data_IF_280215823389
#
_entry.id   IF_280215823389
#
_cell.length_a   1.000
_cell.length_b   1.000
_cell.length_c   1.000
_cell.angle_alpha   90.00
_cell.angle_beta   90.00
_cell.angle_gamma   90.00
#
_symmetry.space_group_name_H-M   'P 1'
#
loop_
_entity.id
_entity.type
_entity.pdbx_description
1 polymer ?
#
# COMPACT_ATOMS: atom_id res chain seq x y z
N UNK A 1 0.00 -0.13 -12.49
CA UNK A 1 0.62 -1.11 -12.63
C UNK A 1 0.57 -2.44 -12.32
N UNK A 2 1.05 -3.74 -13.31
CA UNK A 2 0.84 -5.11 -12.75
C UNK A 2 1.77 -5.41 -12.09
N UNK A 3 1.47 -6.83 -10.80
CA UNK A 3 2.41 -7.19 -10.01
C UNK A 3 3.29 -8.23 -10.92
N UNK A 4 2.93 -8.34 -11.99
CA UNK A 4 4.63 -8.79 -12.66
C UNK A 4 5.03 -7.55 -13.16
N UNK A 5 4.84 -6.66 -13.87
CA UNK A 5 6.21 -4.91 -13.96
C UNK A 5 6.50 -5.08 -12.83
N UNK A 6 6.28 -5.01 -11.75
CA UNK A 6 6.81 -4.98 -10.00
C UNK A 6 7.73 -6.11 -10.20
N UNK A 7 7.66 -7.42 -10.70
CA UNK A 7 8.40 -8.48 -10.77
C UNK A 7 9.73 -8.33 -11.35
N UNK A 8 9.34 -8.66 -12.57
CA UNK A 8 10.27 -8.34 -13.56
C UNK A 8 11.48 -7.29 -13.81
N UNK A 9 10.82 -6.16 -13.42
CA UNK A 9 12.13 -4.64 -12.59
C UNK A 9 12.77 -5.01 -11.21
N UNK A 10 12.57 -6.03 -11.02
CA UNK A 10 12.97 -6.52 -9.34
C UNK A 10 14.30 -7.13 -9.79
N UNK A 11 15.70 -6.78 -9.63
CA UNK A 11 17.40 -7.81 -9.79
C UNK A 11 16.72 -9.11 -9.40
N UNK A 12 16.05 -9.04 -8.24
CA UNK A 12 16.41 -10.33 -7.52
C UNK A 12 15.87 -11.55 -7.60
N UNK A 13 14.45 -11.25 -8.94
CA UNK A 13 13.90 -12.34 -10.09
C UNK A 13 14.78 -13.09 -11.12
N UNK A 14 15.73 -12.96 -11.36
CA UNK A 14 16.73 -12.78 -12.34
C UNK A 14 17.55 -14.23 -12.60
N UNK A 15 17.39 -14.85 -11.22
CA UNK A 15 17.90 -16.01 -11.45
C UNK A 15 17.17 -17.11 -10.43
N UNK A 16 15.71 -17.09 -10.20
CA UNK A 16 15.23 -17.77 -9.67
C UNK A 16 13.61 -17.89 -10.14
N UNK A 17 13.69 -18.82 -10.24
CA UNK A 17 11.92 -19.33 -11.00
C UNK A 17 10.70 -19.15 -9.57
N UNK A 18 10.00 -18.69 -9.50
CA UNK A 18 9.05 -18.65 -8.53
C UNK A 18 7.44 -18.98 -9.42
N UNK A 19 6.42 -19.67 -8.84
CA UNK A 19 5.39 -19.83 -9.41
C UNK A 19 4.55 -18.43 -9.00
N UNK A 20 3.24 -17.75 -10.06
CA UNK A 20 2.96 -16.73 -9.90
C UNK A 20 2.04 -16.75 -8.87
N UNK A 21 1.39 -18.04 -8.07
CA UNK A 21 0.60 -17.94 -7.43
C UNK A 21 1.32 -17.94 -5.90
N UNK A 22 2.75 -18.16 -6.15
CA UNK A 22 4.07 -17.69 -4.69
C UNK A 22 3.96 -16.04 -4.55
N UNK A 23 4.29 -15.43 -5.99
CA UNK A 23 4.84 -14.06 -5.64
C UNK A 23 3.21 -13.31 -5.50
N UNK A 24 2.03 -13.71 -5.72
CA UNK A 24 0.62 -13.60 -5.59
C UNK A 24 0.46 -13.26 -3.72
N UNK A 25 0.75 -13.95 -3.85
CA UNK A 25 0.75 -14.79 -1.75
C UNK A 25 1.28 -13.48 -1.06
N UNK A 26 2.82 -12.87 -1.52
CA UNK A 26 3.48 -12.73 -0.79
C UNK A 26 3.62 -11.59 -0.87
N UNK A 27 3.04 -10.96 -2.26
CA UNK A 27 2.66 -9.64 -2.55
C UNK A 27 1.14 -8.62 -1.77
N UNK A 28 0.69 -9.99 -1.26
CA UNK A 28 -0.41 -9.93 -0.85
C UNK A 28 -0.71 -9.75 1.20
N UNK A 29 0.56 -9.95 1.29
CA UNK A 29 0.93 -10.56 2.65
C UNK A 29 1.11 -8.48 2.89
N UNK A 30 2.19 -8.17 1.80
CA UNK A 30 2.39 -7.07 1.96
C UNK A 30 1.56 -5.93 1.51
N UNK A 31 0.62 -6.09 1.32
CA UNK A 31 -0.41 -5.20 1.41
C UNK A 31 -0.88 -5.12 2.57
N UNK A 32 -1.42 -6.34 3.37
CA UNK A 32 -1.73 -6.59 4.95
C UNK A 32 -0.73 -6.09 5.48
N UNK A 33 0.15 -5.92 5.87
CA UNK A 33 1.10 -5.52 6.44
C UNK A 33 0.94 -3.93 6.10
N UNK A 34 0.78 -3.19 5.29
CA UNK A 34 0.43 -1.82 5.06
C UNK A 34 -0.61 -1.70 5.84
N UNK A 35 -1.70 -2.31 5.50
CA UNK A 35 -2.91 -1.97 5.97
C UNK A 35 -2.76 -2.25 7.54
N UNK A 36 -2.15 -2.78 7.83
CA UNK A 36 -2.14 -2.92 9.43
C UNK A 36 -1.51 -1.74 10.25
N UNK A 37 -0.29 -1.56 9.65
CA UNK A 37 0.85 -0.88 10.27
C UNK A 37 0.24 1.40 10.04
N UNK A 38 -0.67 0.94 8.40
CA UNK A 38 -0.96 3.00 8.54
C UNK A 38 -2.49 2.66 8.76
N UNK A 39 -3.09 1.86 8.88
CA UNK A 39 -4.70 1.76 9.03
C UNK A 39 -5.93 1.99 8.37
N UNK A 40 -5.09 2.01 6.98
CA UNK A 40 -5.42 1.39 5.48
C UNK A 40 -6.02 0.54 5.21
N UNK A 41 -6.94 0.37 4.01
CA UNK A 41 -7.87 -0.25 3.58
C UNK A 41 -7.88 -0.92 1.93
N UNK A 42 -6.20 -0.76 1.37
CA UNK A 42 -6.02 -1.07 0.14
C UNK A 42 -6.12 -2.74 0.30
N UNK A 43 -6.96 -3.29 -1.26
CA UNK A 43 -7.26 -4.45 -1.52
C UNK A 43 -6.45 -5.22 -1.99
N UNK A 44 -6.36 -6.57 -2.10
CA UNK A 44 -5.25 -7.39 -2.19
C UNK A 44 -5.37 -7.37 -3.55
N UNK A 45 -4.11 -7.83 -4.46
CA UNK A 45 -3.55 -8.41 -5.63
C UNK A 45 -4.31 -9.57 -6.28
N UNK A 46 -5.54 -9.03 -7.08
CA UNK A 46 -5.99 -10.59 -8.01
C UNK A 46 -5.26 -11.47 -8.49
N UNK A 47 -4.73 -10.91 -9.08
CA UNK A 47 -3.88 -11.75 -10.37
C UNK A 47 -2.69 -10.84 -10.39
N UNK A 48 -1.35 -11.88 -11.27
CA UNK A 48 -0.06 -10.85 -11.17
C UNK A 48 -0.52 -10.05 -12.54
N UNK A 49 -1.24 -10.09 -13.44
CA UNK A 49 -1.17 -9.24 -14.47
C UNK A 49 -2.41 -8.51 -14.51
N UNK A 50 -3.07 -8.71 -13.68
CA UNK A 50 -3.93 -7.41 -13.47
C UNK A 50 -3.78 -5.96 -12.90
N UNK A 51 -4.22 -4.66 -13.39
CA UNK A 51 -3.84 -3.26 -13.11
C UNK A 51 -4.46 -3.19 -11.92
N UNK A 52 -3.04 -2.91 -11.08
CA UNK A 52 -3.56 -2.58 -9.83
C UNK A 52 -3.39 -0.83 -9.73
N UNK A 53 -4.72 -0.37 -9.12
CA UNK A 53 -4.65 1.05 -9.23
C UNK A 53 -4.80 1.61 -7.61
N UNK A 54 -4.98 0.79 -6.90
CA UNK A 54 -5.45 1.72 -5.43
C UNK A 54 -4.59 1.80 -4.75
N UNK A 55 -3.32 1.77 -5.40
CA UNK A 55 -1.97 2.40 -4.23
C UNK A 55 -0.58 2.89 -5.70
N UNK A 56 -0.55 3.83 -5.54
CA UNK A 56 0.48 4.51 -6.54
C UNK A 56 1.94 3.29 -6.70
N UNK A 57 1.74 4.09 -8.07
CA UNK A 57 3.42 2.75 -8.85
C UNK A 57 3.73 3.01 -8.31
N UNK A 58 4.95 4.45 -8.22
CA UNK A 58 6.25 4.28 -7.37
C UNK A 58 5.92 4.11 -6.06
N UNK A 59 5.10 3.81 -5.22
CA UNK A 59 5.11 2.90 -4.02
C UNK A 59 4.78 1.63 -4.64
N UNK A 60 4.07 1.02 -4.70
CA UNK A 60 4.40 -0.68 -5.37
C UNK A 60 5.70 -1.00 -5.90
N UNK A 61 6.60 -0.32 -6.31
CA UNK A 61 7.66 -0.69 -6.62
C UNK A 61 8.79 -0.56 -5.79
N UNK A 62 8.65 0.55 -4.65
CA UNK A 62 9.60 0.47 -3.53
C UNK A 62 9.27 -0.08 -2.27
N UNK A 63 8.05 -0.28 -2.28
CA UNK A 63 7.25 -1.33 -1.19
C UNK A 63 7.07 -2.82 -1.22
N UNK A 64 6.04 -3.23 -2.37
CA UNK A 64 5.68 -4.29 -2.46
C UNK A 64 7.08 -5.28 -2.88
N UNK A 65 7.87 -4.29 -3.87
CA UNK A 65 8.91 -5.16 -3.96
C UNK A 65 9.96 -5.61 -3.24
N UNK A 66 10.00 -4.65 -2.19
CA UNK A 66 10.78 -5.26 -0.89
C UNK A 66 10.32 -6.38 -0.14
N UNK A 67 9.04 -6.40 0.29
CA UNK A 67 8.14 -7.15 0.48
C UNK A 67 8.75 -8.64 0.16
N UNK A 68 8.14 -8.66 -1.11
CA UNK A 68 8.24 -9.68 -2.12
C UNK A 68 9.90 -10.42 -2.31
N UNK A 69 10.90 -9.49 -2.08
CA UNK A 69 12.02 -10.01 -1.80
C UNK A 69 12.39 -10.91 -0.43
N UNK A 70 11.90 -9.94 0.54
CA UNK A 70 11.88 -10.52 1.74
C UNK A 70 11.65 -12.01 1.53
N UNK A 71 10.15 -12.18 1.19
CA UNK A 71 9.51 -12.97 1.21
C UNK A 71 10.41 -14.46 0.46
N UNK A 72 11.34 -13.98 -0.81
CA UNK A 72 11.73 -14.65 -1.53
C UNK A 72 12.35 -15.23 -1.07
N UNK A 73 13.47 -14.34 0.17
CA UNK A 73 14.66 -14.70 0.55
C UNK A 73 14.66 -15.82 1.80
N UNK A 74 13.67 -15.20 2.36
CA UNK A 74 13.41 -16.52 3.28
C UNK A 74 13.38 -17.41 3.02
N UNK A 75 12.44 -18.01 2.18
CA UNK A 75 11.82 -19.50 1.61
C UNK A 75 13.38 -20.01 1.16
N UNK A 76 14.63 -19.17 0.56
CA UNK A 76 15.98 -19.69 0.04
C UNK A 76 16.94 -19.36 1.61
N UNK A 77 16.35 -19.42 2.68
CA UNK A 77 17.00 -19.30 3.93
C UNK A 77 18.75 -18.10 3.82
N UNK A 78 18.27 -17.48 2.97
CA UNK A 78 19.13 -16.41 2.82
C UNK A 78 18.60 -15.21 3.45
N UNK A 79 18.59 -15.34 4.97
CA UNK A 79 18.78 -14.73 6.24
C UNK A 79 18.98 -13.27 6.27
N UNK A 80 20.72 -13.05 6.33
CA UNK A 80 20.83 -11.67 5.51
C UNK A 80 20.43 -10.76 4.84
N UNK A 81 20.24 -11.45 3.78
CA UNK A 81 19.43 -11.02 2.42
C UNK A 81 18.13 -10.34 2.41
N UNK A 82 17.47 -11.54 3.40
CA UNK A 82 15.93 -11.22 3.54
C UNK A 82 15.87 -10.12 4.57
N UNK A 83 16.52 -9.93 5.35
CA UNK A 83 16.27 -8.60 6.50
C UNK A 83 16.45 -7.70 5.47
N UNK A 84 17.87 -7.34 4.89
CA UNK A 84 18.21 -6.05 3.65
C UNK A 84 16.75 -5.47 3.58
N UNK A 85 16.04 -6.51 2.95
CA UNK A 85 14.89 -6.19 1.91
C UNK A 85 13.87 -6.09 2.78
N UNK A 86 13.52 -6.22 4.04
CA UNK A 86 12.69 -6.42 5.16
C UNK A 86 13.13 -4.99 5.89
N UNK A 87 14.16 -4.02 5.88
CA UNK A 87 14.54 -3.19 6.34
C UNK A 87 14.29 -2.29 5.17
N UNK A 88 14.76 -1.98 4.39
CA UNK A 88 14.05 -1.43 3.41
C UNK A 88 12.46 -0.84 2.96
N UNK A 89 12.07 -2.09 3.19
CA UNK A 89 10.25 -2.36 3.07
C UNK A 89 9.88 -1.54 4.32
N UNK A 90 10.53 -1.79 5.76
CA UNK A 90 9.65 -0.37 6.65
C UNK A 90 10.39 0.85 6.50
N UNK A 91 11.61 1.11 5.82
CA UNK A 91 11.85 2.70 5.17
C UNK A 91 10.90 3.26 4.40
N UNK A 92 10.74 2.35 3.42
CA UNK A 92 9.49 3.21 2.37
C UNK A 92 8.30 3.38 3.03
N UNK A 93 7.81 1.96 3.73
CA UNK A 93 6.63 2.22 4.40
C UNK A 93 6.37 3.39 5.45
N UNK A 94 7.54 3.98 6.10
CA UNK A 94 7.62 4.61 7.17
C UNK A 94 7.57 6.31 6.39
N UNK A 95 8.05 6.04 5.53
CA UNK A 95 8.53 7.41 4.77
C UNK A 95 6.50 7.25 3.64
N UNK A 96 6.53 6.19 3.39
CA UNK A 96 4.73 6.26 2.63
C UNK A 96 3.85 7.25 3.96
N UNK A 97 4.21 6.65 5.13
CA UNK A 97 2.86 6.82 6.07
C UNK A 97 3.23 8.16 6.55
N UNK A 98 4.13 9.06 6.70
CA UNK A 98 4.67 9.82 6.66
C UNK A 98 4.29 11.06 5.64
N UNK A 99 4.11 10.55 4.34
CA UNK A 99 3.64 11.67 3.20
C UNK A 99 2.38 11.12 3.47
N UNK A 100 1.28 10.22 3.93
CA UNK A 100 0.21 10.09 3.23
C UNK A 100 -0.81 10.42 3.86
N UNK A 101 -0.69 11.66 4.75
CA UNK A 101 -1.78 13.03 4.84
C UNK A 101 -1.55 13.49 3.97
N UNK A 102 -0.50 14.01 3.59
CA UNK A 102 -0.25 15.21 2.98
C UNK A 102 -0.82 15.37 1.73
N UNK A 103 -0.84 13.45 0.95
CA UNK A 103 -1.09 12.92 -0.20
C UNK A 103 -2.39 12.93 -0.54
N UNK A 104 -2.94 13.25 0.30
CA UNK A 104 -4.62 13.35 0.91
C UNK A 104 -5.37 14.32 0.45
N UNK A 105 -4.28 15.62 1.89
CA UNK A 105 -4.51 16.88 1.53
C UNK A 105 -4.43 17.49 -0.13
N UNK A 106 -3.31 17.26 -0.62
CA UNK A 106 -2.92 17.44 -1.53
C UNK A 106 -4.13 17.17 -2.95
N UNK A 107 -4.59 16.14 -3.04
CA UNK A 107 -5.41 15.38 -3.92
C UNK A 107 -7.01 16.08 -3.20
N UNK A 108 -7.13 16.02 -2.54
CA UNK A 108 -8.78 17.25 -1.64
C UNK A 108 -8.14 18.36 -2.44
N UNK A 109 -7.20 18.91 -2.25
CA UNK A 109 -7.20 20.69 -2.73
C UNK A 109 -6.98 20.68 -4.28
N UNK A 110 -7.21 20.21 -4.85
CA UNK A 110 -6.65 19.79 -6.41
C UNK A 110 -5.57 19.96 -7.19
N UNK A 111 -4.50 19.51 -5.91
CA UNK A 111 -3.07 19.63 -6.31
C UNK A 111 -2.46 18.03 -6.01
N UNK A 112 -3.17 17.60 -7.66
CA UNK A 112 -3.08 15.49 -7.95
C UNK A 112 -1.77 15.56 -8.23
N UNK A 113 -0.79 14.53 -7.58
CA UNK A 113 -0.12 14.15 -7.50
C UNK A 113 0.11 13.01 -8.38
N UNK A 114 0.95 12.35 -9.54
CA UNK A 114 1.62 11.03 -10.63
C UNK A 114 0.92 9.95 -9.80
N UNK A 115 0.08 9.15 -10.22
CA UNK A 115 -0.84 7.64 -9.51
C UNK A 115 -1.06 7.91 -8.35
N UNK A 116 -1.78 9.12 -8.07
CA UNK A 116 -3.05 9.24 -7.09
C UNK A 116 -4.27 9.02 -7.39
N UNK A 117 -5.08 8.28 -7.32
CA UNK A 117 -6.80 7.80 -8.08
C UNK A 117 -7.29 7.85 -6.67
N UNK A 118 -8.71 8.23 -7.31
CA UNK A 118 -9.58 8.19 -6.36
C UNK A 118 -10.19 7.31 -5.55
N UNK A 119 -9.83 5.63 -5.81
CA UNK A 119 -9.81 4.32 -5.71
C UNK A 119 -8.58 4.76 -4.31
N UNK A 120 -7.15 5.15 -4.73
CA UNK A 120 -6.30 5.62 -3.48
C UNK A 120 -6.68 6.08 -2.30
N UNK A 121 -7.36 7.51 -2.61
CA UNK A 121 -8.05 8.32 -1.10
C UNK A 121 -8.81 7.85 -1.01
N UNK A 122 -9.99 6.65 -1.33
CA UNK A 122 -11.07 5.73 -0.92
C UNK A 122 -10.66 4.74 0.33
N UNK A 123 -9.16 4.23 -0.09
CA UNK A 123 -8.81 3.25 0.49
C UNK A 123 -7.80 3.75 1.55
N UNK A 124 -7.60 4.96 1.57
CA UNK A 124 -6.36 5.86 2.99
C UNK A 124 -7.41 5.36 4.16
N UNK A 125 -8.26 5.60 4.03
CA UNK A 125 -9.51 5.66 5.24
C UNK A 125 -9.46 7.10 5.79
N UNK A 126 -8.65 8.32 5.24
CA UNK A 126 -8.86 9.28 6.04
C UNK A 126 -10.09 10.69 5.02
N UNK A 127 -10.39 10.21 4.07
CA UNK A 127 -11.70 11.18 3.47
C UNK A 127 -12.56 11.43 4.75
N UNK A 128 -13.20 10.16 5.19
CA UNK A 128 -14.13 10.91 6.37
C UNK A 128 -13.72 11.32 7.80
N UNK A 129 -11.89 11.25 8.16
CA UNK A 129 -11.55 11.46 9.49
C UNK A 129 -11.13 13.00 9.41
N UNK A 130 -11.16 13.56 8.43
CA UNK A 130 -10.87 15.22 7.86
C UNK A 130 -12.04 15.96 7.82
N UNK A 131 -13.45 15.33 8.44
CA UNK A 131 -14.27 16.28 8.50
C UNK A 131 -14.99 16.28 6.71
N UNK A 132 -14.40 16.23 5.84
CA UNK A 132 -14.26 16.24 4.40
C UNK A 132 -15.83 14.95 3.90
N UNK A 133 -16.75 15.31 5.07
CA UNK A 133 -17.37 14.58 4.56
C UNK A 133 -18.50 14.76 3.27
N UNK A 134 -18.15 14.11 2.34
CA UNK A 134 -18.68 14.38 1.05
C UNK A 134 -20.01 14.29 0.88
N UNK A 135 -20.70 13.94 2.00
CA UNK A 135 -22.21 13.75 1.99
C UNK A 135 -22.81 15.45 2.82
N UNK A 136 -21.44 16.21 3.30
CA UNK A 136 -21.94 17.62 3.74
C UNK A 136 -21.79 17.73 5.01
N UNK A 137 -21.89 16.28 5.72
CA UNK A 137 -22.49 15.81 7.60
C UNK A 137 -21.13 15.80 8.06
N UNK A 138 -20.75 16.28 8.82
CA UNK A 138 -19.30 16.33 9.62
C UNK A 138 -19.35 15.08 10.19
N UNK A 139 -19.04 14.26 10.14
CA UNK A 139 -18.70 12.75 10.82
C UNK A 139 -17.19 12.41 11.62
N UNK A 140 -17.54 12.78 13.02
CA UNK A 140 -15.93 12.25 13.76
C UNK A 140 -15.99 11.20 14.58
N UNK A 141 -15.59 10.72 13.78
CA UNK A 141 -15.42 9.02 14.33
C UNK A 141 -14.46 8.82 14.99
N UNK A 142 -14.09 8.52 15.60
CA UNK A 142 -13.33 8.41 15.02
C UNK A 142 -12.91 7.55 16.06
N UNK A 143 -13.23 7.26 15.89
CA UNK A 143 -13.54 7.51 15.94
C UNK A 143 -13.60 7.23 15.89
N UNK A 144 -14.30 7.37 15.91
CA UNK A 144 -14.71 7.06 15.58
C UNK A 144 -15.61 7.41 15.89
N UNK A 145 -15.72 7.07 16.15
CA UNK A 145 -16.82 7.56 15.95
C UNK A 145 -17.65 8.09 16.35
N UNK A 146 -17.65 7.62 16.36
CA UNK A 146 -18.43 8.08 15.91
C UNK A 146 -19.43 8.28 15.98
N UNK A 147 -20.09 8.77 16.35
CA UNK A 147 -20.32 8.77 16.32
C UNK A 147 -20.92 9.42 15.86
N UNK A 148 -21.43 9.34 16.75
CA UNK A 148 -21.98 10.09 15.96
C UNK A 148 -22.77 10.43 15.83
N UNK A 149 -23.07 10.74 16.38
CA UNK A 149 -23.29 11.49 15.71
C UNK A 149 -23.32 12.26 16.14
N UNK A 150 -23.42 12.36 16.85
CA UNK A 150 -23.95 12.41 16.65
C UNK A 150 -23.99 12.93 17.06
N UNK A 151 -23.43 12.92 17.22
CA UNK A 151 -23.39 13.64 16.95
C UNK A 151 -22.66 13.65 17.50
N UNK A 152 -22.50 13.76 17.32
CA UNK A 152 -21.71 12.93 16.94
C UNK A 152 -21.51 13.43 16.80
#
# INVERSE_FOLDING_TARGET
MTLKTITDNSSIFTDETFEDVDLLSLANKGIARINTDCGTLFPNYKSINEEYNAFPDNWQLDIISNYVSYGIKMNDSSLTEANMYLDEFYKSLSSFKDKLVTLVENYENGNEENGISPEFIDKTGFGGVFGIDTSGAVNIGFFGNNSNGGSF
#
